data_IF_028207703209
#
_entry.id   IF_028207703209
#
_cell.length_a   1.000
_cell.length_b   1.000
_cell.length_c   1.000
_cell.angle_alpha   90.00
_cell.angle_beta   90.00
_cell.angle_gamma   90.00
#
_symmetry.space_group_name_H-M   'P 1'
#
loop_
_entity.id
_entity.type
_entity.pdbx_description
1 polymer ?
#
# COMPACT_ATOMS: atom_id res chain seq x y z
N UNK A 1 15.47 -32.49 -13.29
CA UNK A 1 14.57 -32.48 -12.26
C UNK A 1 14.97 -30.60 -12.36
N UNK A 2 14.73 -29.87 -13.56
CA UNK A 2 15.43 -28.71 -13.48
C UNK A 2 13.67 -27.33 -14.42
N UNK A 3 12.72 -28.34 -14.40
CA UNK A 3 11.12 -27.65 -14.63
C UNK A 3 10.69 -26.79 -13.89
N UNK A 4 10.63 -27.15 -12.24
CA UNK A 4 10.26 -26.43 -11.26
C UNK A 4 10.73 -24.87 -10.86
N UNK A 5 12.51 -25.08 -10.91
CA UNK A 5 13.12 -23.83 -10.91
C UNK A 5 12.75 -22.64 -11.77
N UNK A 6 12.89 -23.06 -13.16
CA UNK A 6 12.16 -22.08 -14.28
C UNK A 6 11.28 -21.10 -13.95
N UNK A 7 9.93 -22.25 -13.92
CA UNK A 7 8.76 -21.49 -13.50
C UNK A 7 8.45 -20.40 -12.23
N UNK A 8 9.27 -20.82 -11.39
CA UNK A 8 9.18 -19.98 -10.06
C UNK A 8 9.93 -18.91 -10.25
N UNK A 9 11.21 -18.31 -11.28
CA UNK A 9 11.68 -17.35 -11.75
C UNK A 9 10.78 -16.44 -12.83
N UNK A 10 9.57 -17.12 -13.70
CA UNK A 10 9.06 -16.63 -14.06
C UNK A 10 7.77 -15.50 -13.59
N UNK A 11 7.71 -16.97 -12.31
CA UNK A 11 6.15 -16.61 -12.24
C UNK A 11 7.11 -15.21 -11.00
N UNK A 12 8.41 -15.41 -10.65
CA UNK A 12 8.72 -13.97 -9.36
C UNK A 12 8.59 -12.93 -10.15
N UNK A 13 9.27 -12.75 -11.16
CA UNK A 13 9.47 -11.81 -12.57
C UNK A 13 7.57 -11.05 -12.34
N UNK A 14 6.48 -11.98 -13.42
CA UNK A 14 5.33 -12.01 -13.18
C UNK A 14 4.77 -11.16 -12.00
N UNK A 15 4.84 -11.49 -10.73
CA UNK A 15 4.57 -11.11 -9.85
C UNK A 15 5.21 -9.55 -9.26
N UNK A 16 6.74 -8.78 -9.62
CA UNK A 16 7.04 -7.85 -9.07
C UNK A 16 6.18 -7.05 -9.95
N UNK A 17 6.27 -7.08 -11.53
CA UNK A 17 5.32 -6.32 -12.62
C UNK A 17 3.91 -6.20 -12.10
N UNK A 18 3.21 -7.16 -11.77
CA UNK A 18 2.11 -6.26 -11.57
C UNK A 18 1.95 -6.14 -10.00
N UNK A 19 2.67 -6.09 -9.17
CA UNK A 19 3.22 -5.55 -8.20
C UNK A 19 3.11 -4.22 -8.54
N UNK A 20 4.03 -3.98 -9.27
CA UNK A 20 4.38 -2.43 -9.77
C UNK A 20 3.44 -1.87 -10.69
N UNK A 21 2.70 -2.57 -11.50
CA UNK A 21 1.14 -1.91 -12.07
C UNK A 21 0.21 -1.98 -11.05
N UNK A 22 -0.01 -2.71 -9.77
CA UNK A 22 -0.85 -2.14 -8.70
C UNK A 22 -0.03 -1.41 -8.05
N UNK A 23 1.14 -0.76 -7.47
CA UNK A 23 1.33 0.44 -7.24
C UNK A 23 1.34 1.80 -7.81
N UNK A 24 1.60 1.54 -9.19
CA UNK A 24 0.58 2.67 -9.57
C UNK A 24 -0.91 3.27 -9.83
N UNK A 25 -1.51 1.98 -9.42
CA UNK A 25 -3.17 2.36 -9.37
C UNK A 25 -3.00 2.75 -7.81
N UNK A 26 -2.37 2.83 -7.16
CA UNK A 26 -2.49 2.92 -5.55
C UNK A 26 -3.25 1.25 -4.83
N UNK A 27 -3.09 0.60 -5.52
CA UNK A 27 -3.98 -0.92 -5.34
C UNK A 27 -2.78 -1.62 -4.18
N UNK A 28 -2.81 -0.99 -2.77
CA UNK A 28 -1.97 -1.49 -1.64
C UNK A 28 -1.98 -3.08 -1.62
N UNK A 29 -3.52 -3.35 -1.25
CA UNK A 29 -3.93 -4.27 -1.04
C UNK A 29 -3.16 -5.64 -2.29
N UNK A 30 -3.17 -5.55 -3.18
CA UNK A 30 -2.68 -5.86 -4.21
C UNK A 30 -1.26 -6.47 -4.07
N UNK A 31 -0.19 -4.93 -3.99
CA UNK A 31 0.82 -5.31 -3.70
C UNK A 31 1.59 -6.10 -2.46
N UNK A 32 0.63 -6.13 -1.39
CA UNK A 32 1.23 -6.65 -0.32
C UNK A 32 0.53 -8.57 -0.86
N UNK A 33 -0.78 -8.82 -1.38
CA UNK A 33 -0.64 -9.93 -2.50
C UNK A 33 0.65 -10.53 -2.85
N UNK A 34 0.78 -9.47 -4.01
CA UNK A 34 1.83 -10.10 -4.53
C UNK A 34 3.22 -10.15 -4.25
N UNK A 35 2.86 -9.84 -2.89
CA UNK A 35 4.81 -9.66 -2.19
C UNK A 35 4.86 -11.19 -1.34
N UNK A 36 3.27 -11.56 -0.56
CA UNK A 36 2.99 -12.23 -0.30
C UNK A 36 3.14 -13.92 -0.99
N UNK A 37 2.87 -13.62 -2.08
CA UNK A 37 3.20 -14.69 -3.07
C UNK A 37 4.71 -15.24 -3.49
N UNK A 38 5.00 -14.09 -3.77
CA UNK A 38 6.67 -13.58 -4.48
C UNK A 38 7.36 -14.18 -3.22
N UNK A 39 6.94 -14.08 -2.25
CA UNK A 39 7.61 -14.12 -0.62
C UNK A 39 7.84 -15.83 -0.81
N UNK A 40 6.87 -16.66 -0.63
CA UNK A 40 6.54 -18.00 -0.81
C UNK A 40 7.08 -18.71 -1.83
N UNK A 41 7.40 -18.10 -3.10
CA UNK A 41 7.98 -18.67 -4.07
C UNK A 41 10.02 -18.69 -3.84
N UNK A 42 10.54 -17.17 -3.47
CA UNK A 42 12.05 -17.13 -3.08
C UNK A 42 12.04 -17.68 -2.02
N UNK A 43 11.06 -18.36 -1.03
CA UNK A 43 11.48 -18.99 0.20
C UNK A 43 12.12 -20.70 -0.56
N UNK A 44 11.12 -21.09 -1.14
CA UNK A 44 11.35 -22.58 -2.02
C UNK A 44 12.14 -22.50 -2.80
N UNK A 45 13.40 -21.41 -3.65
CA UNK A 45 13.86 -21.93 -4.51
C UNK A 45 15.40 -22.07 -3.91
N UNK A 46 15.92 -22.84 -4.91
CA UNK A 46 17.01 -23.61 -4.54
C UNK A 46 18.61 -22.58 -5.37
N UNK A 47 17.94 -22.42 -6.38
CA UNK A 47 18.56 -21.85 -7.49
C UNK A 47 18.57 -19.83 -7.03
N UNK A 48 19.30 -18.74 -7.42
CA UNK A 48 19.50 -18.16 -7.10
C UNK A 48 19.40 -17.10 -8.02
N UNK A 49 18.53 -15.72 -8.31
CA UNK A 49 17.25 -15.54 -9.23
C UNK A 49 17.90 -14.79 -10.46
N UNK A 50 17.86 -14.97 -11.56
CA UNK A 50 18.87 -14.32 -12.55
C UNK A 50 18.46 -12.95 -12.61
N UNK A 51 18.05 -12.20 -12.44
CA UNK A 51 17.38 -11.23 -13.06
C UNK A 51 17.29 -10.24 -11.62
N UNK A 52 17.86 -10.16 -10.50
CA UNK A 52 17.71 -10.12 -9.33
C UNK A 52 18.09 -8.21 -9.24
N UNK A 53 18.61 -7.98 -9.89
CA UNK A 53 19.28 -6.38 -9.53
C UNK A 53 18.13 -5.94 -10.42
N UNK A 54 17.44 -5.89 -11.45
CA UNK A 54 16.40 -5.42 -12.26
C UNK A 54 14.94 -5.43 -11.34
N UNK A 55 14.93 -6.67 -10.50
CA UNK A 55 13.15 -6.66 -9.63
C UNK A 55 13.51 -5.66 -8.53
N UNK A 56 15.05 -5.94 -8.23
CA UNK A 56 14.94 -4.74 -6.45
C UNK A 56 15.08 -3.27 -7.05
N UNK A 57 15.23 -2.95 -8.42
CA UNK A 57 14.92 -1.46 -8.67
C UNK A 57 13.35 -1.71 -8.88
N UNK A 58 12.77 -2.29 -9.51
CA UNK A 58 11.00 -1.95 -9.25
C UNK A 58 10.97 -1.83 -7.90
N UNK A 59 11.14 -3.05 -6.81
CA UNK A 59 11.08 -2.89 -5.65
C UNK A 59 11.44 -1.59 -4.89
N UNK A 60 11.96 -0.96 -5.59
CA UNK A 60 13.03 0.44 -4.71
C UNK A 60 11.47 1.74 -5.91
N UNK A 61 11.08 1.58 -6.43
CA UNK A 61 10.38 2.24 -7.22
C UNK A 61 8.80 2.18 -6.62
N UNK A 62 8.73 1.10 -6.48
CA UNK A 62 7.19 0.43 -5.39
C UNK A 62 7.62 0.99 -3.68
N UNK A 63 8.51 1.54 -3.30
CA UNK A 63 8.90 1.78 -1.83
C UNK A 63 8.71 3.23 -1.76
N UNK A 64 9.45 4.07 -3.11
CA UNK A 64 9.08 5.54 -3.11
C UNK A 64 7.73 6.20 -3.70
N UNK A 65 6.98 5.23 -4.09
CA UNK A 65 5.35 5.48 -4.55
C UNK A 65 5.03 5.04 -2.30
N UNK A 66 4.99 4.05 -2.09
CA UNK A 66 5.03 4.00 -0.69
C UNK A 66 4.95 5.22 0.09
N UNK A 67 5.58 5.53 0.22
CA UNK A 67 6.67 6.71 1.35
C UNK A 67 5.62 7.67 0.65
N UNK A 68 5.38 8.24 -0.78
CA UNK A 68 4.98 9.02 -1.11
C UNK A 68 3.40 9.75 -1.07
N UNK A 69 2.93 7.76 -1.19
CA UNK A 69 0.98 8.04 -0.66
C UNK A 69 1.46 7.95 1.40
N UNK A 70 2.60 7.71 1.82
CA UNK A 70 2.21 8.04 3.18
C UNK A 70 2.53 9.40 3.90
N UNK A 71 3.48 10.06 2.61
CA UNK A 71 3.36 11.44 2.90
C UNK A 71 1.95 12.61 2.41
N UNK A 72 1.52 12.18 1.60
CA UNK A 72 0.15 12.46 1.96
C UNK A 72 -1.06 12.20 2.80
N UNK A 73 -0.87 11.28 3.01
CA UNK A 73 -2.10 10.57 4.29
C UNK A 73 -1.57 11.38 5.27
N UNK A 74 -0.66 11.62 5.37
CA UNK A 74 -0.08 12.04 6.66
C UNK A 74 -0.46 13.46 6.59
N UNK A 75 -0.15 14.29 5.90
CA UNK A 75 -0.48 15.52 5.36
C UNK A 75 -2.05 16.22 5.45
N UNK A 76 -2.94 14.98 4.89
CA UNK A 76 -4.51 15.06 4.63
C UNK A 76 -5.26 14.76 6.17
N UNK A 77 -4.28 13.78 7.05
CA UNK A 77 -4.91 13.44 8.27
C UNK A 77 -4.61 14.61 9.10
N UNK A 78 -3.66 15.40 9.23
CA UNK A 78 -3.43 16.75 9.61
C UNK A 78 -4.56 18.10 9.46
N UNK A 79 -4.55 18.02 8.30
CA UNK A 79 -5.93 19.11 7.49
C UNK A 79 -6.55 18.36 8.23
N UNK A 80 -7.34 17.67 7.91
CA UNK A 80 -8.87 17.10 8.58
C UNK A 80 -8.36 17.36 10.50
N UNK A 81 -7.73 16.91 10.97
CA UNK A 81 -7.47 17.20 12.47
C UNK A 81 -7.63 19.06 12.82
N UNK A 82 -6.98 19.52 12.19
CA UNK A 82 -6.76 21.06 11.62
C UNK A 82 -8.10 21.99 11.54
N UNK A 83 -8.90 21.17 10.67
CA UNK A 83 -10.23 21.46 10.59
C UNK A 83 -10.79 21.06 11.67
N UNK A 84 -10.96 19.92 12.24
CA UNK A 84 -12.14 19.47 13.13
C UNK A 84 -12.07 20.70 13.85
N UNK A 85 -10.62 20.82 14.80
CA UNK A 85 -10.38 22.17 15.49
C UNK A 85 -10.93 23.08 15.57
N UNK A 86 -10.68 23.44 13.90
CA UNK A 86 -11.17 24.95 13.69
C UNK A 86 -12.92 25.26 14.06
N UNK A 87 -13.56 24.14 13.77
CA UNK A 87 -14.92 23.94 13.65
C UNK A 87 -15.35 23.66 15.01
N UNK A 88 -14.76 23.08 15.98
CA UNK A 88 -15.64 22.73 17.25
C UNK A 88 -15.19 23.91 18.30
N UNK A 89 -13.97 24.66 18.08
CA UNK A 89 -13.96 26.56 18.45
C UNK A 89 -14.37 27.29 17.77
N UNK A 90 -15.07 26.94 16.50
CA UNK A 90 -16.35 28.09 16.40
C UNK A 90 -17.77 27.70 16.88
N UNK A 91 -18.04 26.29 16.58
CA UNK A 91 -19.21 25.90 18.28
C UNK A 91 -19.53 26.16 19.35
N UNK A 92 -18.21 25.95 20.26
CA UNK A 92 -17.98 26.70 21.14
C UNK A 92 -17.83 28.35 21.20
N UNK A 93 -17.67 29.07 20.37
CA UNK A 93 -17.80 30.56 20.76
C UNK A 93 -19.37 30.96 20.09
N UNK A 94 -19.85 30.41 19.45
CA UNK A 94 -21.24 31.02 18.68
C UNK A 94 -22.54 30.18 19.32
N UNK A 95 -21.77 29.91 20.67
CA UNK A 95 -22.58 29.00 21.69
C UNK A 95 -23.53 27.33 21.10
N UNK A 96 -23.22 27.17 20.23
CA UNK A 96 -23.91 25.92 19.52
C UNK A 96 -23.58 24.46 20.64
N UNK A 97 -24.98 24.17 20.78
CA UNK A 97 -24.95 22.93 20.97
C UNK A 97 -23.79 21.33 20.33
N UNK A 98 -23.08 20.69 20.83
CA UNK A 98 -22.81 19.94 19.80
C UNK A 98 -23.10 19.03 19.15
N UNK A 99 -23.51 19.06 17.79
CA UNK A 99 -24.81 18.15 17.07
C UNK A 99 -23.96 16.67 17.20
N UNK A 100 -24.93 15.97 18.13
CA UNK A 100 -25.03 14.18 18.03
C UNK A 100 -24.01 13.49 17.09
N UNK A 101 -23.06 13.13 17.21
CA UNK A 101 -22.76 12.34 16.19
C UNK A 101 -23.91 11.28 15.67
N UNK A 102 -23.96 11.22 14.57
CA UNK A 102 -24.60 10.79 13.28
C UNK A 102 -23.80 9.62 13.52
N UNK A 103 -23.72 7.98 14.11
CA UNK A 103 -23.20 6.87 14.04
C UNK A 103 -24.21 6.38 12.82
N UNK A 104 -23.12 6.51 11.78
CA UNK A 104 -23.34 5.73 10.59
C UNK A 104 -23.04 4.32 10.15
N UNK A 105 -23.98 3.33 10.49
CA UNK A 105 -23.68 2.18 10.68
C UNK A 105 -23.54 1.13 9.20
N UNK A 106 -22.08 1.22 8.81
CA UNK A 106 -21.68 0.12 7.78
C UNK A 106 -22.66 -1.04 7.86
N UNK A 107 -23.46 -1.53 6.99
CA UNK A 107 -23.89 -2.84 7.05
C UNK A 107 -22.47 -3.76 6.38
N UNK A 108 -22.00 -4.65 7.20
CA UNK A 108 -21.18 -5.79 6.47
C UNK A 108 -21.82 -6.52 5.74
#
# INVERSE_FOLDING_TARGET
>A
MSLRGGNSQADIVRLTKTAMEAAERGQWDAVARCYGERGALLAAMQTPLQEASDLLKLDEQIRDRVRTAQAVLVSLLGEAAATRQRLQGLQQRLGGQPSTPVTVSMKA
#
